data_IF_394209354103
#
_entry.id   IF_394209354103
#
_cell.length_a   1.000
_cell.length_b   1.000
_cell.length_c   1.000
_cell.angle_alpha   90.00
_cell.angle_beta   90.00
_cell.angle_gamma   90.00
#
_symmetry.space_group_name_H-M   'P 1'
#
loop_
_entity.id
_entity.type
_entity.pdbx_description
1 polymer ?
#
# COMPACT_ATOMS: atom_id res chain seq x y z
N UNK A 1 36.03 9.58 27.84
CA UNK A 1 35.18 8.72 27.32
C UNK A 1 33.84 9.60 27.38
N UNK A 2 33.24 10.02 26.24
CA UNK A 2 33.56 10.06 25.11
C UNK A 2 31.82 9.47 24.32
N UNK A 3 30.48 9.76 24.64
CA UNK A 3 29.54 9.34 24.47
C UNK A 3 29.29 9.99 23.04
N UNK A 4 29.56 9.29 22.18
CA UNK A 4 29.56 9.24 20.56
C UNK A 4 28.16 9.27 20.06
N UNK A 5 27.37 9.84 19.12
CA UNK A 5 27.04 9.74 17.88
C UNK A 5 25.64 8.65 18.15
N UNK A 6 24.58 9.47 18.81
CA UNK A 6 23.27 9.08 18.27
C UNK A 6 22.61 10.24 17.10
N UNK A 7 23.26 9.31 15.56
CA UNK A 7 23.44 10.16 14.25
C UNK A 7 21.92 10.44 14.57
N UNK A 8 21.57 11.54 13.87
CA UNK A 8 21.84 12.33 12.69
C UNK A 8 21.15 11.53 11.57
N UNK A 9 19.55 11.39 11.74
CA UNK A 9 18.69 11.23 10.49
C UNK A 9 17.43 11.83 11.30
N UNK A 10 17.34 13.06 11.38
CA UNK A 10 16.48 13.69 11.29
C UNK A 10 17.25 14.97 10.36
N UNK A 11 17.11 14.96 9.20
CA UNK A 11 17.53 15.85 8.02
C UNK A 11 16.24 16.59 7.68
N UNK A 12 16.27 17.61 8.43
CA UNK A 12 15.85 18.89 8.49
C UNK A 12 15.25 19.00 7.08
N UNK A 13 14.14 19.04 6.72
CA UNK A 13 12.98 19.57 5.65
C UNK A 13 13.33 21.02 5.98
N UNK A 14 14.90 21.92 5.53
CA UNK A 14 14.70 23.11 5.64
C UNK A 14 13.69 24.23 4.28
N UNK A 15 12.65 24.62 4.16
CA UNK A 15 11.42 24.79 3.26
C UNK A 15 11.94 26.25 2.69
N UNK A 16 13.34 26.74 2.99
CA UNK A 16 14.11 28.29 2.23
C UNK A 16 15.45 27.93 2.04
N UNK A 17 15.49 26.81 2.09
CA UNK A 17 17.16 26.43 1.63
C UNK A 17 17.01 25.26 0.88
N UNK A 18 15.98 25.45 -0.12
CA UNK A 18 15.71 25.00 -1.44
C UNK A 18 16.94 25.51 -2.56
N UNK A 19 17.88 24.51 -3.21
CA UNK A 19 19.00 25.03 -3.55
C UNK A 19 17.93 25.11 -5.18
N UNK A 20 18.24 26.27 -6.07
CA UNK A 20 17.13 26.54 -7.41
C UNK A 20 18.02 25.46 -8.46
N UNK A 21 19.25 24.88 -8.49
CA UNK A 21 19.40 23.41 -8.80
C UNK A 21 18.41 22.62 -8.85
N UNK A 22 17.82 21.84 -7.38
CA UNK A 22 17.51 21.04 -7.48
C UNK A 22 16.01 21.17 -7.99
N UNK A 23 15.65 22.34 -8.09
CA UNK A 23 14.35 22.86 -8.99
C UNK A 23 14.25 22.22 -10.33
N UNK A 24 15.62 22.47 -10.87
CA UNK A 24 15.64 22.37 -12.26
C UNK A 24 15.77 20.86 -12.84
N UNK A 25 15.93 19.91 -11.52
CA UNK A 25 15.42 18.32 -11.51
C UNK A 25 14.19 18.19 -11.57
N UNK A 26 13.44 19.08 -10.77
CA UNK A 26 11.90 18.65 -10.93
C UNK A 26 11.00 19.72 -11.87
N UNK A 27 11.98 20.26 -12.07
CA UNK A 27 11.01 20.95 -13.64
C UNK A 27 11.26 20.08 -14.52
N UNK A 28 12.02 19.71 -15.37
CA UNK A 28 12.68 18.76 -15.86
C UNK A 28 11.72 17.71 -15.85
N UNK A 29 11.50 16.94 -14.75
CA UNK A 29 10.43 15.52 -14.51
C UNK A 29 9.48 15.78 -14.18
N UNK A 30 8.45 17.11 -14.09
CA UNK A 30 7.25 17.51 -14.35
C UNK A 30 7.20 17.91 -15.81
N UNK A 31 8.09 18.35 -16.57
CA UNK A 31 7.69 18.50 -18.19
C UNK A 31 7.59 16.51 -18.58
N UNK A 32 8.53 16.03 -18.30
CA UNK A 32 8.16 14.47 -18.84
C UNK A 32 7.08 13.70 -18.39
N UNK A 33 6.84 14.04 -17.37
CA UNK A 33 5.53 13.58 -16.90
C UNK A 33 4.47 14.43 -17.74
N UNK A 34 3.96 15.45 -18.24
CA UNK A 34 3.08 16.21 -18.92
C UNK A 34 3.26 15.37 -20.15
N UNK A 35 4.47 15.22 -20.87
CA UNK A 35 4.73 14.60 -21.81
C UNK A 35 4.41 12.75 -21.91
N UNK A 36 4.36 11.96 -20.96
CA UNK A 36 4.22 10.72 -20.91
C UNK A 36 2.80 10.60 -20.87
N UNK A 37 2.12 11.70 -19.91
CA UNK A 37 0.90 11.94 -19.65
C UNK A 37 -0.05 11.74 -20.84
N UNK A 38 0.55 13.33 -21.75
CA UNK A 38 0.22 13.51 -22.99
C UNK A 38 -0.36 11.85 -23.97
N UNK A 39 0.70 11.58 -24.21
CA UNK A 39 1.33 10.18 -25.16
C UNK A 39 0.02 9.02 -24.45
N UNK A 40 -0.17 8.89 -23.46
CA UNK A 40 -1.16 7.69 -22.37
C UNK A 40 -2.29 8.28 -22.65
N UNK A 41 -2.79 9.85 -22.87
CA UNK A 41 -4.43 10.10 -22.95
C UNK A 41 -4.49 9.68 -24.42
N UNK A 42 -3.60 9.88 -25.52
CA UNK A 42 -4.45 9.91 -27.06
C UNK A 42 -4.05 8.61 -27.50
N UNK A 43 -3.28 7.46 -26.53
CA UNK A 43 -2.91 5.88 -26.90
C UNK A 43 -4.31 5.79 -27.08
N UNK A 44 -5.14 5.53 -28.41
CA UNK A 44 -6.28 4.49 -28.06
C UNK A 44 -6.10 2.85 -28.57
N UNK A 45 -5.48 2.38 -28.61
CA UNK A 45 -4.69 0.71 -27.97
C UNK A 45 -4.64 0.63 -26.66
N UNK A 46 -3.53 1.69 -25.80
CA UNK A 46 -3.46 1.40 -24.64
C UNK A 46 -4.98 1.62 -23.95
N UNK A 47 -6.05 2.25 -24.34
CA UNK A 47 -7.35 2.78 -23.68
C UNK A 47 -8.31 1.56 -24.44
N UNK A 48 -7.81 0.83 -25.19
CA UNK A 48 -8.76 -0.55 -25.16
C UNK A 48 -8.04 -1.48 -24.55
N UNK A 49 -6.93 -1.78 -24.19
CA UNK A 49 -6.44 -2.75 -23.73
C UNK A 49 -6.57 -2.18 -22.11
N UNK A 50 -6.54 -1.43 -21.94
CA UNK A 50 -6.63 -1.08 -20.45
C UNK A 50 -8.01 -1.52 -19.96
N UNK A 51 -9.20 -1.34 -20.97
CA UNK A 51 -10.70 -2.27 -20.77
C UNK A 51 -10.75 -3.68 -20.66
N UNK A 52 -9.54 -4.33 -21.21
CA UNK A 52 -10.09 -5.67 -21.68
C UNK A 52 -8.55 -6.26 -20.73
N UNK A 53 -8.21 -6.10 -20.09
CA UNK A 53 -6.80 -6.37 -18.81
C UNK A 53 -6.93 -6.06 -17.57
N UNK A 54 -6.86 -6.80 -16.79
CA UNK A 54 -6.90 -6.44 -15.48
C UNK A 54 -5.35 -5.49 -15.23
N UNK A 55 -5.76 -4.68 -14.04
CA UNK A 55 -4.76 -3.67 -13.71
C UNK A 55 -3.32 -4.43 -13.06
N UNK A 56 -3.36 -5.90 -13.72
CA UNK A 56 -1.81 -6.30 -13.32
C UNK A 56 -1.07 -6.09 -14.79
N UNK A 57 -1.61 -6.32 -15.74
CA UNK A 57 -1.08 -5.86 -17.54
C UNK A 57 -1.00 -4.71 -17.35
N UNK A 58 -1.48 -3.69 -16.39
CA UNK A 58 -1.83 -2.08 -16.69
C UNK A 58 -0.15 -1.36 -16.53
N UNK A 59 0.28 -2.62 -15.28
CA UNK A 59 2.13 -2.53 -14.86
C UNK A 59 3.09 -2.49 -16.42
N UNK A 60 2.72 -3.28 -17.59
CA UNK A 60 3.39 -3.04 -18.61
C UNK A 60 3.54 -2.14 -19.30
N UNK A 61 2.89 -1.05 -19.24
CA UNK A 61 2.95 -0.02 -19.53
C UNK A 61 4.34 0.74 -18.94
N UNK A 62 3.90 0.36 -18.00
CA UNK A 62 4.70 1.44 -16.37
C UNK A 62 6.64 1.42 -17.19
N UNK A 63 6.39 0.78 -17.67
CA UNK A 63 8.07 0.01 -18.30
C UNK A 63 8.48 1.18 -19.25
N UNK A 64 7.42 1.35 -20.38
CA UNK A 64 7.31 2.11 -21.30
C UNK A 64 7.12 3.78 -20.70
N UNK A 65 6.68 4.06 -20.04
CA UNK A 65 6.57 5.46 -19.10
C UNK A 65 6.91 5.76 -17.41
N UNK A 66 8.11 5.50 -17.27
CA UNK A 66 8.73 5.20 -16.18
C UNK A 66 8.66 6.46 -15.04
N UNK A 67 8.71 7.55 -15.89
CA UNK A 67 7.96 8.99 -14.91
C UNK A 67 6.61 8.63 -14.21
N UNK A 68 5.56 8.68 -15.18
CA UNK A 68 4.26 8.61 -15.00
C UNK A 68 3.73 7.38 -14.44
N UNK A 69 4.56 6.59 -14.38
CA UNK A 69 4.50 5.16 -13.73
C UNK A 69 5.00 4.75 -12.22
N UNK A 70 5.93 5.80 -11.65
CA UNK A 70 6.47 6.37 -10.56
C UNK A 70 5.19 7.28 -9.69
N UNK A 71 5.07 8.14 -9.79
CA UNK A 71 3.80 8.86 -9.73
C UNK A 71 2.75 8.11 -9.63
N UNK A 72 2.40 7.30 -10.48
CA UNK A 72 0.92 6.92 -10.37
C UNK A 72 1.42 5.48 -9.11
N UNK A 73 2.43 4.86 -8.91
CA UNK A 73 2.69 4.42 -7.87
C UNK A 73 2.51 4.65 -6.68
N UNK A 74 3.22 6.03 -6.39
CA UNK A 74 3.16 6.74 -5.43
C UNK A 74 1.12 7.11 -4.90
N UNK A 75 0.75 7.36 -5.72
CA UNK A 75 -0.89 7.64 -5.21
C UNK A 75 -1.52 6.35 -4.86
N UNK A 76 -1.65 5.36 -5.64
CA UNK A 76 -1.85 4.37 -5.90
C UNK A 76 -1.62 3.24 -4.16
N UNK A 77 -0.32 3.75 -4.15
CA UNK A 77 0.37 3.50 -2.73
C UNK A 77 -0.41 4.10 -1.50
N UNK A 78 -0.64 5.24 -1.73
CA UNK A 78 -1.00 5.93 -0.59
C UNK A 78 -2.78 5.66 -0.50
N UNK A 79 -3.43 5.22 -1.38
CA UNK A 79 -4.51 5.08 -1.25
C UNK A 79 -4.17 3.38 -0.82
N UNK A 80 -4.17 2.30 -1.19
CA UNK A 80 -3.78 1.23 -0.73
C UNK A 80 -3.07 0.85 1.37
N UNK A 81 -2.19 1.78 1.40
CA UNK A 81 -2.12 1.96 2.82
C UNK A 81 -3.04 2.26 3.70
N UNK A 82 -3.97 3.75 3.14
CA UNK A 82 -4.85 4.38 3.99
C UNK A 82 -6.29 3.10 3.87
N UNK A 83 -6.45 2.79 3.11
CA UNK A 83 -7.35 1.77 2.94
C UNK A 83 -7.48 0.48 4.01
N UNK A 84 -5.80 0.10 4.21
CA UNK A 84 -5.91 -1.41 4.97
C UNK A 84 -5.66 -0.83 6.30
N UNK A 85 -5.07 0.31 6.65
CA UNK A 85 -4.86 1.31 7.80
C UNK A 85 -6.48 1.20 8.41
N UNK A 86 -7.32 2.07 7.58
CA UNK A 86 -8.68 1.92 8.14
C UNK A 86 -9.72 0.77 8.31
N UNK A 87 -9.33 -0.35 7.33
CA UNK A 87 -10.22 -1.55 7.08
C UNK A 87 -9.21 -2.23 8.51
N UNK A 88 -8.28 -2.52 9.08
CA UNK A 88 -6.90 -2.45 10.05
C UNK A 88 -8.23 -2.22 11.33
N UNK A 89 -8.64 -0.48 11.48
CA UNK A 89 -8.89 -0.29 12.43
C UNK A 89 -10.39 -0.54 12.70
N UNK A 90 -11.43 -0.50 11.55
CA UNK A 90 -12.41 -1.04 11.68
C UNK A 90 -12.70 -2.48 12.28
N UNK A 91 -11.76 -3.32 11.67
CA UNK A 91 -11.99 -4.76 12.57
C UNK A 91 -11.48 -4.81 13.79
N UNK A 92 -10.17 -4.07 14.20
CA UNK A 92 -10.12 -3.95 15.91
C UNK A 92 -11.33 -3.51 16.16
N UNK A 93 -12.17 -2.58 15.80
CA UNK A 93 -13.45 -1.92 16.93
C UNK A 93 -14.49 -2.48 16.62
N UNK A 94 -14.71 -4.01 15.83
CA UNK A 94 -15.30 -4.76 15.78
C UNK A 94 -14.80 -6.37 16.80
N UNK A 95 -13.58 -6.56 16.89
CA UNK A 95 -13.26 -7.50 17.62
C UNK A 95 -13.63 -6.63 18.92
N UNK A 96 -13.28 -5.93 19.38
CA UNK A 96 -13.08 -5.08 20.71
C UNK A 96 -14.62 -4.66 21.63
N UNK A 97 -15.69 -4.42 20.50
CA UNK A 97 -17.12 -4.07 20.46
C UNK A 97 -17.95 -5.35 20.81
N UNK A 98 -17.41 -6.79 20.31
CA UNK A 98 -18.06 -8.32 20.35
C UNK A 98 -17.19 -8.60 21.54
N UNK A 99 -16.71 -8.72 21.51
CA UNK A 99 -15.17 -9.49 22.61
C UNK A 99 -15.46 -9.01 23.71
N UNK A 100 -16.45 -8.92 24.75
CA UNK A 100 -16.35 -7.96 26.04
C UNK A 100 -15.40 -8.65 27.08
N UNK A 101 -15.08 -9.72 27.10
CA UNK A 101 -14.19 -10.35 28.16
C UNK A 101 -12.38 -10.49 27.74
N UNK A 102 -12.27 -10.69 26.58
CA UNK A 102 -10.65 -10.49 26.53
C UNK A 102 -10.17 -9.37 26.51
N UNK A 103 -8.50 -9.34 27.12
CA UNK A 103 -7.70 -8.62 26.71
C UNK A 103 -6.73 -8.42 25.86
N UNK A 104 -6.59 -9.50 25.07
CA UNK A 104 -6.31 -9.63 23.95
C UNK A 104 -6.13 -9.91 22.50
N UNK A 105 -6.56 -8.80 21.90
CA UNK A 105 -7.40 -9.11 20.43
C UNK A 105 -6.16 -8.92 19.49
N UNK A 106 -5.04 -9.18 19.39
CA UNK A 106 -4.07 -9.25 18.90
C UNK A 106 -4.20 -10.58 17.56
N UNK A 107 -4.71 -11.78 18.54
CA UNK A 107 -4.42 -12.75 17.45
C UNK A 107 -5.76 -12.81 16.51
N UNK A 108 -7.13 -12.41 16.91
CA UNK A 108 -7.97 -12.38 16.36
C UNK A 108 -8.12 -11.17 15.13
N UNK A 109 -7.55 -10.12 15.45
CA UNK A 109 -7.15 -8.95 14.33
C UNK A 109 -6.47 -9.82 13.55
N UNK A 110 -5.10 -10.60 13.52
CA UNK A 110 -4.58 -10.97 12.99
C UNK A 110 -4.91 -11.99 11.62
N UNK A 111 -5.92 -13.14 12.25
CA UNK A 111 -7.32 -13.82 11.69
C UNK A 111 -7.73 -12.89 10.78
N UNK A 112 -8.27 -11.86 11.08
CA UNK A 112 -9.41 -10.99 10.25
C UNK A 112 -9.07 -9.97 8.96
N UNK A 113 -7.55 -9.78 9.12
CA UNK A 113 -6.67 -9.08 8.14
C UNK A 113 -6.17 -9.58 7.34
N UNK A 114 -6.21 -11.49 7.61
CA UNK A 114 -4.92 -12.72 6.74
C UNK A 114 -5.99 -12.48 5.19
N UNK A 115 -5.59 -12.55 4.35
CA UNK A 115 -5.41 -12.94 3.41
C UNK A 115 -5.96 -14.87 2.96
N UNK A 116 -4.92 -15.52 3.68
CA UNK A 116 -5.25 -16.79 3.62
C UNK A 116 -6.19 -17.43 4.32
N UNK A 117 -6.75 -18.23 3.40
CA UNK A 117 -8.44 -19.21 3.52
C UNK A 117 -7.85 -20.22 4.58
N UNK A 118 -8.64 -20.01 5.56
CA UNK A 118 -8.28 -20.98 6.58
C UNK A 118 -8.40 -22.47 5.94
N UNK A 119 -7.85 -23.27 6.26
CA UNK A 119 -7.85 -24.77 5.89
C UNK A 119 -8.89 -25.54 7.15
N UNK A 120 -10.35 -25.07 6.88
CA UNK A 120 -11.49 -25.32 7.61
C UNK A 120 -11.26 -27.34 7.90
N UNK A 121 -11.09 -27.97 6.71
CA UNK A 121 -11.31 -29.20 7.06
C UNK A 121 -10.38 -29.71 7.58
N UNK A 122 -9.18 -29.92 7.50
CA UNK A 122 -7.61 -29.98 8.90
C UNK A 122 -8.05 -29.71 10.03
N UNK A 123 -8.73 -28.78 9.88
CA UNK A 123 -9.54 -28.25 11.52
C UNK A 123 -10.37 -29.01 12.35
N UNK A 124 -11.32 -29.54 11.21
CA UNK A 124 -11.93 -30.42 11.33
C UNK A 124 -12.36 -31.75 11.51
N UNK A 125 -11.23 -32.15 10.84
CA UNK A 125 -10.88 -33.39 10.78
C UNK A 125 -10.17 -33.91 12.20
N UNK A 126 -9.39 -33.03 13.19
CA UNK A 126 -9.01 -32.85 14.20
C UNK A 126 -9.86 -33.09 15.20
N UNK A 127 -11.16 -32.46 15.41
CA UNK A 127 -12.84 -32.22 16.05
C UNK A 127 -12.90 -33.48 16.88
N UNK A 128 -12.50 -34.03 18.38
CA UNK A 128 -12.94 -34.98 18.57
C UNK A 128 -14.13 -34.50 19.36
N UNK A 129 -15.34 -35.26 19.05
CA UNK A 129 -16.60 -34.29 19.47
C UNK A 129 -16.76 -35.11 21.44
N UNK A 130 -16.57 -33.78 21.90
CA UNK A 130 -17.41 -34.20 23.57
C UNK A 130 -18.55 -34.94 23.36
N UNK A 131 -18.54 -35.92 23.95
CA UNK A 131 -19.55 -36.93 24.30
C UNK A 131 -20.94 -35.50 25.13
N UNK A 132 -21.77 -35.92 24.88
CA UNK A 132 -22.39 -35.06 25.61
C UNK A 132 -23.11 -36.34 26.93
N UNK A 133 -23.24 -35.01 28.37
CA UNK A 133 -23.33 -36.43 29.30
C UNK A 133 -25.26 -35.70 29.42
#
# INVERSE_FOLDING_TARGET
>A
MGTGQVAALVTEARPFDVDLEDLSDEESSIQKLQEELIEVQHDETLRFNFQQQSLGVFRTAEKEKPVLGREAEKVLLQFATTYLCESGFASLAAIKTKSRNRLQPEHDLRVALSTIEPRMDKFTSKFQPQGSH
#
